data_IF_100224976297
#
_entry.id   IF_100224976297
#
_cell.length_a   1.000
_cell.length_b   1.000
_cell.length_c   1.000
_cell.angle_alpha   90.00
_cell.angle_beta   90.00
_cell.angle_gamma   90.00
#
_symmetry.space_group_name_H-M   'P 1'
#
loop_
_entity.id
_entity.type
_entity.pdbx_description
1 polymer ?
#
# COMPACT_ATOMS: atom_id res chain seq x y z
N UNK A 1 6.02 4.71 15.14
CA UNK A 1 5.55 5.74 14.32
C UNK A 1 5.71 5.05 12.79
N UNK A 2 4.45 4.60 12.42
CA UNK A 2 3.48 4.25 11.42
C UNK A 2 2.59 5.27 10.54
N UNK A 3 2.57 5.02 9.03
CA UNK A 3 1.91 5.77 8.28
C UNK A 3 0.76 4.21 7.40
N UNK A 4 -0.93 4.90 7.89
CA UNK A 4 -1.63 4.53 6.88
C UNK A 4 -2.38 5.26 6.03
N UNK A 5 -2.42 4.09 5.02
CA UNK A 5 -2.62 4.87 3.62
C UNK A 5 -4.39 3.86 3.45
N UNK A 6 -5.25 4.62 3.55
CA UNK A 6 -6.60 3.84 3.68
C UNK A 6 -8.02 4.23 2.32
N UNK A 7 -8.52 3.13 1.97
CA UNK A 7 -9.47 3.35 0.72
C UNK A 7 -11.11 2.06 1.48
N UNK A 8 -10.83 1.14 0.75
CA UNK A 8 -12.01 0.37 0.78
C UNK A 8 -12.34 -0.13 2.10
N UNK A 9 -11.02 -0.49 2.54
CA UNK A 9 -10.70 -1.08 4.08
C UNK A 9 -10.21 -0.13 5.15
N UNK A 10 -10.62 1.25 5.29
CA UNK A 10 -10.64 2.35 6.26
C UNK A 10 -10.80 1.55 7.83
N UNK A 11 -11.58 1.15 7.75
CA UNK A 11 -12.12 0.60 9.14
C UNK A 11 -11.25 -0.46 9.55
N UNK A 12 -11.27 -1.49 9.02
CA UNK A 12 -9.66 -2.58 9.23
C UNK A 12 -9.22 -2.30 9.94
N UNK A 13 -8.05 -0.89 9.14
CA UNK A 13 -6.80 -0.04 9.38
C UNK A 13 -7.38 0.72 10.68
N UNK A 14 -8.40 1.28 10.99
CA UNK A 14 -8.32 2.17 11.56
C UNK A 14 -8.39 1.28 13.28
N UNK A 15 -8.90 0.04 13.15
CA UNK A 15 -8.85 -0.87 13.93
C UNK A 15 -7.44 -1.45 14.93
N UNK A 16 -6.63 -1.13 13.79
CA UNK A 16 -4.67 -1.20 14.20
C UNK A 16 -4.88 -1.12 15.60
N UNK A 17 -3.73 -1.93 16.06
CA UNK A 17 -3.24 -1.45 17.62
C UNK A 17 -2.11 -0.99 17.81
N UNK A 18 -1.68 0.07 16.52
CA UNK A 18 -0.56 0.66 16.32
C UNK A 18 -0.30 2.09 16.77
N UNK A 19 1.06 1.69 17.08
CA UNK A 19 1.40 3.64 16.79
C UNK A 19 1.43 4.52 15.68
N UNK A 20 0.39 5.50 15.35
CA UNK A 20 0.04 5.78 14.12
C UNK A 20 0.20 7.23 14.17
N UNK A 21 1.43 7.74 13.39
CA UNK A 21 1.73 9.12 12.65
C UNK A 21 1.12 10.12 12.03
N UNK A 22 0.70 9.26 11.05
CA UNK A 22 -0.26 10.14 9.81
C UNK A 22 -1.12 8.75 9.44
N UNK A 23 -2.41 9.04 9.13
CA UNK A 23 -3.12 8.63 8.70
C UNK A 23 -4.08 9.41 7.34
N UNK A 24 -4.12 8.77 5.96
CA UNK A 24 -5.17 9.44 4.96
C UNK A 24 -5.69 8.35 4.98
N UNK A 25 -7.18 9.05 4.45
CA UNK A 25 -7.92 8.06 3.68
C UNK A 25 -8.65 8.72 2.12
N UNK A 26 -8.56 7.68 1.21
CA UNK A 26 -8.94 8.44 -0.03
C UNK A 26 -8.53 7.45 -1.35
N UNK A 27 -8.62 7.83 -2.62
CA UNK A 27 -7.98 7.40 -3.51
C UNK A 27 -6.65 8.42 -3.89
N UNK A 28 -5.73 8.13 -4.08
CA UNK A 28 -4.39 8.95 -4.72
C UNK A 28 -3.58 8.57 -5.59
N UNK A 29 -3.06 9.30 -6.25
CA UNK A 29 -2.25 8.79 -7.62
C UNK A 29 -0.72 8.73 -6.59
N UNK A 30 0.36 7.83 -7.42
CA UNK A 30 1.72 7.82 -6.75
C UNK A 30 2.31 9.02 -6.77
N UNK A 31 2.03 9.83 -7.42
CA UNK A 31 2.78 11.08 -7.30
C UNK A 31 2.28 12.16 -6.01
N UNK A 32 0.97 11.82 -5.64
CA UNK A 32 0.21 12.66 -4.52
C UNK A 32 0.79 11.80 -3.44
N UNK A 33 1.24 10.54 -3.00
CA UNK A 33 1.86 9.93 -2.20
C UNK A 33 3.41 10.11 -1.97
N UNK A 34 3.68 10.31 -3.30
CA UNK A 34 5.04 11.01 -3.18
C UNK A 34 5.48 11.94 -2.54
N UNK A 35 4.42 13.00 -3.02
CA UNK A 35 4.70 14.31 -2.42
C UNK A 35 4.40 14.87 -0.98
N UNK A 36 3.04 13.74 -0.46
CA UNK A 36 3.04 13.47 1.08
C UNK A 36 4.15 13.14 1.70
N UNK A 37 4.85 11.90 1.22
CA UNK A 37 5.81 10.89 1.72
C UNK A 37 7.28 11.04 1.51
N UNK A 38 7.78 11.93 0.58
CA UNK A 38 8.83 11.54 0.28
C UNK A 38 9.99 11.90 1.17
N UNK A 39 10.08 12.89 2.01
CA UNK A 39 10.56 13.94 3.32
C UNK A 39 9.87 13.39 4.59
N UNK A 40 8.92 12.46 4.80
CA UNK A 40 8.35 12.16 5.95
C UNK A 40 8.95 10.79 6.42
N UNK A 41 9.67 10.64 7.81
CA UNK A 41 10.23 9.47 8.15
C UNK A 41 8.90 8.96 8.95
N UNK A 42 8.92 7.16 8.64
CA UNK A 42 8.07 6.41 9.38
C UNK A 42 8.87 5.46 9.66
N UNK A 43 8.51 4.35 10.19
CA UNK A 43 9.09 2.75 10.43
C UNK A 43 8.29 2.10 9.60
N UNK A 44 7.04 2.04 9.26
CA UNK A 44 6.43 1.45 8.45
C UNK A 44 4.94 1.79 7.38
N UNK A 45 4.55 1.74 6.62
CA UNK A 45 3.49 2.19 5.29
C UNK A 45 2.43 1.00 5.33
N UNK A 46 1.42 1.04 5.84
CA UNK A 46 0.67 0.13 5.20
C UNK A 46 -0.23 0.76 4.47
N UNK A 47 -0.57 -0.17 3.43
CA UNK A 47 -1.10 0.53 2.49
C UNK A 47 -2.32 -0.14 2.29
N UNK A 48 -3.55 0.48 2.17
CA UNK A 48 -4.54 -0.20 1.36
C UNK A 48 -4.48 -0.24 0.12
N UNK A 49 -4.44 -1.55 -0.82
CA UNK A 49 -3.75 -1.14 -2.80
C UNK A 49 -5.14 -0.53 -3.10
N UNK A 50 -6.73 0.06 -2.51
CA UNK A 50 -7.68 0.28 -3.20
C UNK A 50 -7.43 1.87 -3.09
N UNK A 51 -6.37 1.95 -2.27
CA UNK A 51 -6.05 3.73 -2.13
C UNK A 51 -4.97 4.27 -3.07
N UNK A 52 -4.54 3.45 -3.57
CA UNK A 52 -3.92 3.70 -5.07
C UNK A 52 -4.29 3.89 -6.43
N UNK A 53 -4.55 4.71 -7.12
CA UNK A 53 -4.91 5.05 -8.42
C UNK A 53 -4.22 4.33 -9.09
N UNK A 54 -5.10 3.33 -10.17
CA UNK A 54 -4.48 2.37 -11.10
C UNK A 54 -4.29 1.45 -10.59
N UNK A 55 -4.31 1.27 -9.33
CA UNK A 55 -3.42 0.11 -8.79
C UNK A 55 -3.56 -1.35 -9.52
N UNK A 56 -4.54 -2.40 -10.05
CA UNK A 56 -4.75 -3.24 -11.21
C UNK A 56 -3.48 -2.95 -12.22
N UNK A 57 -3.07 -1.71 -12.79
CA UNK A 57 -1.77 -1.74 -13.24
C UNK A 57 -0.59 -1.90 -12.73
N UNK A 58 0.35 -3.20 -13.07
CA UNK A 58 1.42 -3.36 -11.94
C UNK A 58 2.10 -2.54 -12.31
N UNK A 59 2.41 -1.39 -13.36
CA UNK A 59 2.95 -0.51 -13.65
C UNK A 59 3.14 0.91 -12.85
N UNK A 60 2.00 0.77 -12.40
CA UNK A 60 1.63 1.62 -11.26
C UNK A 60 2.28 1.27 -9.78
N UNK A 61 2.47 0.35 -9.50
CA UNK A 61 3.11 -0.37 -8.69
C UNK A 61 4.87 -0.20 -8.51
N UNK A 62 4.99 -0.41 -9.62
CA UNK A 62 6.58 -0.07 -9.99
C UNK A 62 6.81 0.74 -10.02
N UNK A 63 5.82 2.04 -9.95
CA UNK A 63 6.29 3.56 -9.79
C UNK A 63 6.31 3.58 -8.48
N UNK A 64 5.82 3.06 -7.73
CA UNK A 64 5.43 3.22 -6.52
C UNK A 64 6.84 2.52 -5.66
N UNK A 65 7.01 1.61 -5.90
CA UNK A 65 8.51 0.51 -5.56
C UNK A 65 10.20 1.62 -5.81
N UNK A 66 9.80 2.17 -6.87
CA UNK A 66 10.88 2.77 -7.42
C UNK A 66 11.30 4.00 -5.96
N UNK A 67 9.72 4.79 -5.81
CA UNK A 67 10.52 6.01 -5.30
C UNK A 67 9.87 6.29 -3.57
N UNK A 68 9.81 4.19 -2.74
CA UNK A 68 9.52 4.12 -1.86
C UNK A 68 10.30 3.14 -1.07
N UNK A 69 10.81 2.81 0.35
CA UNK A 69 11.69 2.15 0.42
C UNK A 69 10.66 0.67 0.45
N UNK A 70 10.32 0.05 0.14
CA UNK A 70 9.04 -1.20 -0.15
C UNK A 70 9.88 -2.14 1.31
N UNK A 71 10.79 -2.47 1.57
CA UNK A 71 11.27 -2.94 3.26
C UNK A 71 10.08 -2.50 4.36
N UNK A 72 9.75 -1.54 4.01
CA UNK A 72 8.92 -0.52 5.29
C UNK A 72 7.49 -0.52 4.56
N UNK A 73 7.15 -1.53 3.35
CA UNK A 73 5.51 -1.12 3.20
C UNK A 73 5.06 -2.71 3.33
N UNK A 74 3.88 -2.15 3.46
CA UNK A 74 2.88 -3.66 4.05
C UNK A 74 1.73 -3.13 3.27
N UNK A 75 1.48 -4.44 2.32
CA UNK A 75 0.48 -4.10 1.32
C UNK A 75 -0.69 -4.46 1.62
N UNK A 76 -2.20 -3.91 1.91
CA UNK A 76 -3.67 -4.86 2.11
C UNK A 76 -3.65 -5.03 0.69
N UNK A 77 -3.80 -6.87 0.57
CA UNK A 77 -4.35 -6.69 -0.65
C UNK A 77 -6.39 -6.67 -0.75
N UNK A 78 -6.70 -6.49 -2.03
CA UNK A 78 -8.28 -6.57 -2.07
C UNK A 78 -8.50 -7.77 -2.94
N UNK A 79 -9.83 -8.34 -2.67
CA UNK A 79 -10.38 -9.96 -3.70
C UNK A 79 -10.32 -9.68 -4.99
N UNK A 80 -9.98 -8.75 -5.68
CA UNK A 80 -9.87 -8.67 -7.15
C UNK A 80 -9.06 -9.84 -7.55
N UNK A 81 -9.52 -10.49 -8.83
CA UNK A 81 -8.62 -11.10 -9.63
C UNK A 81 -7.58 -10.82 -10.17
N UNK A 82 -7.53 -10.09 -10.82
CA UNK A 82 -6.27 -8.84 -11.03
C UNK A 82 -5.23 -9.39 -9.81
N UNK A 83 -5.30 -8.61 -9.22
CA UNK A 83 -4.39 -8.26 -7.79
C UNK A 83 -4.24 -9.33 -7.01
N UNK A 84 -5.22 -10.87 -7.04
CA UNK A 84 -4.53 -12.16 -6.63
C UNK A 84 -4.07 -13.17 -7.57
N UNK A 85 -3.88 -12.80 -8.72
CA UNK A 85 -2.99 -13.39 -9.97
C UNK A 85 -2.13 -13.78 -9.22
N UNK A 86 -1.04 -15.38 -10.07
CA UNK A 86 0.01 -15.28 -9.77
C UNK A 86 1.01 -14.71 -10.26
N UNK A 87 0.56 -13.67 -11.72
CA UNK A 87 1.58 -12.84 -12.39
C UNK A 87 1.34 -11.82 -11.35
N UNK A 88 0.42 -11.27 -11.16
CA UNK A 88 0.21 -9.93 -9.99
C UNK A 88 1.10 -10.15 -8.78
N UNK A 89 1.25 -11.53 -8.04
CA UNK A 89 1.63 -11.32 -6.84
C UNK A 89 3.33 -11.94 -6.96
N UNK A 90 3.50 -12.68 -7.92
CA UNK A 90 4.95 -12.55 -8.37
C UNK A 90 5.80 -11.41 -9.07
N UNK A 91 4.76 -10.44 -9.64
CA UNK A 91 6.00 -9.06 -9.58
C UNK A 91 5.78 -8.03 -8.84
N UNK A 92 4.88 -8.54 -7.57
CA UNK A 92 5.22 -7.74 -6.18
C UNK A 92 6.13 -8.25 -5.53
N UNK A 93 6.59 -9.46 -5.53
CA UNK A 93 7.82 -10.04 -4.91
C UNK A 93 9.01 -9.42 -5.96
N UNK A 94 9.16 -9.72 -6.89
CA UNK A 94 10.10 -9.18 -7.86
C UNK A 94 10.52 -7.51 -7.79
N UNK A 95 9.41 -6.69 -6.87
CA UNK A 95 9.71 -5.24 -6.99
C UNK A 95 10.30 -5.65 -5.38
N UNK A 96 10.39 -6.31 -4.06
CA UNK A 96 10.88 -6.37 -2.99
C UNK A 96 9.76 -6.11 -2.12
N UNK A 97 8.80 -6.35 -2.54
CA UNK A 97 7.39 -5.91 -1.95
C UNK A 97 7.48 -7.52 -1.33
N UNK A 98 7.43 -8.10 -0.20
CA UNK A 98 7.38 -8.75 0.03
C UNK A 98 6.61 -9.07 1.42
N UNK A 99 5.87 -8.20 2.34
CA UNK A 99 4.92 -8.17 2.91
C UNK A 99 3.36 -7.42 2.64
N UNK A 100 2.80 -8.28 2.20
CA UNK A 100 1.30 -8.38 1.54
C UNK A 100 0.42 -9.40 2.50
N UNK A 101 -0.68 -8.88 2.40
CA UNK A 101 -1.82 -9.52 3.04
C UNK A 101 -3.05 -9.40 1.93
N UNK A 102 -3.57 -10.61 2.43
CA UNK A 102 -5.31 -10.43 1.95
C UNK A 102 -6.38 -9.72 2.49
N UNK A 103 -7.43 -9.29 2.39
CA UNK A 103 -8.85 -8.90 3.43
C UNK A 103 -9.32 -10.40 3.34
N UNK A 104 -9.53 -11.10 4.78
CA UNK A 104 -9.99 -12.63 4.82
C UNK A 104 -11.31 -11.74 5.70
N UNK A 105 -12.36 -10.92 5.46
CA UNK A 105 -12.82 -11.03 6.75
C UNK A 105 -13.93 -12.01 6.92
#
# INVERSE_FOLDING_TARGET
>A
MNVIISNKYQALLASLDIDVIKSINGEFTVDELIAQFSNFYYNKMIIDITAIKGYQDISVIQQLSVNFDMSKVILLLDDSETVNSPMYLSQLVSMGIYNFATNVN
#
